data_IF_254586348276
#
_entry.id   IF_254586348276
#
_cell.length_a   1.000
_cell.length_b   1.000
_cell.length_c   1.000
_cell.angle_alpha   90.00
_cell.angle_beta   90.00
_cell.angle_gamma   90.00
#
_symmetry.space_group_name_H-M   'P 1'
#
loop_
_entity.id
_entity.type
_entity.pdbx_description
1 polymer ?
#
# COMPACT_ATOMS: atom_id res chain seq x y z
N UNK A 1 -5.62 4.76 1.77
CA UNK A 1 -5.56 3.32 0.70
C UNK A 1 -6.78 2.60 0.76
N UNK A 2 -6.84 1.65 -0.40
CA UNK A 2 -7.87 0.84 -0.48
C UNK A 2 -7.86 -0.31 0.89
N UNK A 3 -8.83 -1.17 0.87
CA UNK A 3 -8.33 -2.49 1.74
C UNK A 3 -7.95 -3.10 1.04
N UNK A 4 -6.99 -3.79 1.53
CA UNK A 4 -6.38 -4.93 0.95
C UNK A 4 -7.22 -6.44 0.56
N UNK A 5 -8.12 -6.08 1.35
CA UNK A 5 -9.54 -7.44 1.23
C UNK A 5 -10.08 -7.26 0.06
N UNK A 6 -10.48 -5.71 -0.65
CA UNK A 6 -10.82 -5.90 -2.03
C UNK A 6 -10.08 -6.21 -3.55
N UNK A 7 -8.89 -6.38 -2.88
CA UNK A 7 -7.72 -7.39 -3.72
C UNK A 7 -7.78 -8.72 -4.10
N UNK A 8 -8.62 -9.29 -2.41
CA UNK A 8 -8.74 -10.69 -2.75
C UNK A 8 -10.11 -11.38 -3.26
N UNK A 9 -9.82 -11.97 -4.27
CA UNK A 9 -11.13 -13.22 -5.06
C UNK A 9 -11.30 -13.77 -3.72
N UNK A 10 -10.68 -14.83 -3.34
CA UNK A 10 -11.06 -15.73 -2.58
C UNK A 10 -12.11 -15.02 -1.12
N UNK A 11 -11.69 -13.79 -1.06
CA UNK A 11 -12.74 -12.97 -0.07
C UNK A 11 -14.17 -12.74 -0.33
N UNK A 12 -14.34 -13.12 -1.73
CA UNK A 12 -15.66 -12.34 -2.22
C UNK A 12 -15.80 -11.09 -3.01
N UNK A 13 -14.53 -10.71 -3.13
CA UNK A 13 -14.33 -9.63 -3.48
C UNK A 13 -14.14 -9.33 -4.92
N UNK A 14 -14.69 -8.39 -5.70
CA UNK A 14 -13.97 -8.01 -7.36
C UNK A 14 -12.92 -7.18 -7.22
N UNK A 15 -11.23 -7.69 -7.45
CA UNK A 15 -10.59 -7.12 -7.83
C UNK A 15 -10.65 -6.35 -9.10
N UNK A 16 -11.80 -6.76 -10.12
CA UNK A 16 -11.93 -6.28 -11.58
C UNK A 16 -11.96 -4.34 -11.41
N UNK A 17 -13.31 -4.46 -10.75
CA UNK A 17 -12.95 -3.17 -10.24
C UNK A 17 -12.25 -2.09 -9.85
N UNK A 18 -11.03 -2.31 -9.28
CA UNK A 18 -10.48 -2.06 -8.78
C UNK A 18 -9.36 -1.51 -10.51
N UNK A 19 -8.68 -2.57 -11.02
CA UNK A 19 -8.39 -2.70 -12.47
C UNK A 19 -9.53 -1.91 -13.43
N UNK A 20 -10.85 -1.69 -13.52
CA UNK A 20 -11.54 -0.25 -14.44
C UNK A 20 -11.46 1.09 -13.76
N UNK A 21 -11.36 1.32 -11.92
CA UNK A 21 -10.68 1.97 -12.21
C UNK A 21 -9.40 2.64 -12.16
N UNK A 22 -8.54 2.41 -12.25
CA UNK A 22 -7.22 2.13 -12.46
C UNK A 22 -7.70 2.83 -14.22
N UNK A 23 -7.98 2.09 -14.88
CA UNK A 23 -8.38 2.23 -16.24
C UNK A 23 -9.10 3.92 -16.37
N UNK A 24 -10.31 4.08 -15.68
CA UNK A 24 -10.89 5.41 -15.51
C UNK A 24 -9.78 6.35 -15.59
N UNK A 25 -8.63 6.25 -14.39
CA UNK A 25 -7.65 7.44 -14.01
C UNK A 25 -6.41 7.49 -14.93
N UNK A 26 -6.54 6.92 -16.38
CA UNK A 26 -5.50 6.64 -16.95
C UNK A 26 -4.01 6.04 -16.15
N UNK A 27 -4.51 5.28 -15.07
CA UNK A 27 -3.34 5.06 -14.21
C UNK A 27 -2.99 3.31 -15.08
N UNK A 28 -1.86 2.84 -14.25
CA UNK A 28 -1.22 1.25 -14.88
C UNK A 28 -2.33 0.40 -13.93
N UNK A 29 -2.80 -0.98 -14.38
CA UNK A 29 -3.42 -1.79 -13.97
C UNK A 29 -2.80 -2.60 -13.97
N UNK A 30 -1.22 -3.08 -13.85
CA UNK A 30 -0.40 -4.20 -13.84
C UNK A 30 -0.44 -3.59 -12.13
N UNK A 31 0.09 -2.55 -11.45
CA UNK A 31 -0.24 -2.50 -9.71
C UNK A 31 -0.93 -2.90 -9.18
N UNK A 32 -2.36 -3.26 -9.70
CA UNK A 32 -3.70 -3.78 -9.14
C UNK A 32 -3.07 -5.46 -8.69
N UNK A 33 -2.04 -5.95 -10.25
CA UNK A 33 -2.23 -7.47 -10.11
C UNK A 33 -0.59 -7.72 -9.39
N UNK A 34 0.51 -6.69 -9.19
CA UNK A 34 1.32 -6.60 -9.11
C UNK A 34 1.10 -6.23 -6.81
N UNK A 35 -0.11 -5.84 -6.40
CA UNK A 35 -0.36 -5.55 -5.07
C UNK A 35 -1.12 -7.46 -4.68
N UNK A 36 -1.75 -8.02 -5.68
CA UNK A 36 -2.74 -9.09 -5.72
C UNK A 36 -1.16 -10.46 -5.17
N UNK A 37 0.11 -10.29 -5.95
CA UNK A 37 1.00 -11.30 -6.19
C UNK A 37 1.77 -11.02 -4.88
N UNK A 38 1.99 -9.67 -4.71
CA UNK A 38 2.98 -9.22 -3.22
C UNK A 38 1.95 -9.73 -1.89
N UNK A 39 0.49 -9.60 -1.91
CA UNK A 39 -0.15 -10.36 -0.85
C UNK A 39 -0.43 -12.25 -0.72
N UNK A 40 -0.39 -12.50 -1.98
CA UNK A 40 -0.09 -13.58 -1.69
C UNK A 40 1.20 -14.45 -1.82
N UNK A 41 2.78 -13.73 -1.76
CA UNK A 41 3.61 -14.10 -1.30
C UNK A 41 3.77 -14.14 0.16
N UNK A 42 3.60 -12.56 0.93
CA UNK A 42 3.13 -12.34 2.16
C UNK A 42 2.82 -13.41 3.12
N UNK A 43 1.00 -13.55 2.38
CA UNK A 43 0.58 -14.46 3.09
C UNK A 43 1.15 -15.95 3.21
N UNK A 44 2.16 -16.79 2.09
CA UNK A 44 2.75 -17.48 2.18
C UNK A 44 4.48 -17.45 2.59
N UNK A 45 4.53 -16.48 3.24
CA UNK A 45 5.64 -15.98 4.07
C UNK A 45 5.48 -16.39 5.60
N UNK A 46 4.34 -15.04 5.76
CA UNK A 46 3.67 -15.16 7.07
C UNK A 46 3.13 -17.07 7.51
N UNK A 47 2.88 -17.26 6.76
CA UNK A 47 2.27 -19.08 6.85
C UNK A 47 4.05 -20.11 6.83
N UNK A 48 5.11 -19.41 6.58
CA UNK A 48 6.11 -20.36 6.60
C UNK A 48 6.43 -20.39 7.51
N UNK A 49 6.69 -18.84 8.50
CA UNK A 49 7.30 -18.75 9.80
C UNK A 49 6.27 -19.23 10.62
N UNK A 50 5.22 -19.05 10.71
CA UNK A 50 4.30 -19.84 11.47
C UNK A 50 4.55 -21.17 12.01
N UNK A 51 4.84 -21.87 10.97
CA UNK A 51 5.39 -23.18 10.99
C UNK A 51 6.53 -23.46 11.24
N UNK A 52 7.59 -22.39 11.00
CA UNK A 52 8.55 -22.39 11.78
C UNK A 52 8.76 -22.36 13.41
N UNK A 53 7.92 -21.31 13.41
CA UNK A 53 7.72 -21.35 15.14
C UNK A 53 7.04 -22.53 15.82
N UNK A 54 6.19 -23.25 15.35
CA UNK A 54 5.28 -24.48 15.86
C UNK A 54 6.52 -25.68 15.78
N UNK A 55 7.37 -25.59 14.84
CA UNK A 55 8.21 -26.57 15.00
C UNK A 55 9.87 -26.51 15.93
N UNK A 56 9.70 -24.96 16.00
CA UNK A 56 11.37 -24.58 16.95
C UNK A 56 10.35 -24.67 18.18
N UNK A 57 8.68 -24.48 18.76
CA UNK A 57 8.20 -24.58 19.64
C UNK A 57 8.08 -26.32 20.23
N UNK A 58 7.98 -27.48 19.23
CA UNK A 58 8.47 -29.05 19.38
C UNK A 58 9.56 -28.92 20.08
N UNK A 59 10.85 -28.60 18.80
CA UNK A 59 11.82 -28.85 19.21
C UNK A 59 12.34 -28.63 20.79
N UNK A 60 12.24 -27.77 21.33
CA UNK A 60 12.32 -26.66 22.59
C UNK A 60 11.60 -27.81 23.42
N UNK A 61 10.34 -28.40 23.63
CA UNK A 61 9.44 -29.52 24.18
C UNK A 61 10.33 -30.75 24.46
N UNK A 62 10.70 -31.03 23.05
CA UNK A 62 11.90 -32.53 22.79
C UNK A 62 12.46 -32.08 24.06
N UNK A 63 13.89 -31.20 23.41
CA UNK A 63 15.23 -31.01 24.25
C UNK A 63 14.32 -30.61 26.29
N UNK A 64 13.37 -30.39 26.24
CA UNK A 64 12.64 -30.38 27.77
C UNK A 64 12.47 -32.02 28.29
N UNK A 65 12.11 -33.02 27.26
CA UNK A 65 11.85 -34.30 27.65
C UNK A 65 13.41 -34.58 28.02
N UNK A 66 14.30 -34.73 26.97
CA UNK A 66 15.78 -35.61 27.05
C UNK A 66 16.23 -34.86 28.08
N UNK A 67 16.29 -33.46 28.31
CA UNK A 67 17.14 -33.19 29.76
C UNK A 67 16.50 -33.66 30.75
N UNK A 68 15.39 -33.83 31.08
CA UNK A 68 14.46 -34.83 32.31
C UNK A 68 15.13 -36.10 32.39
N UNK A 69 14.93 -36.73 31.41
CA UNK A 69 15.25 -38.16 31.18
C UNK A 69 16.72 -38.42 31.50
N UNK A 70 17.84 -37.13 31.33
CA UNK A 70 19.37 -37.16 31.31
C UNK A 70 20.01 -38.25 30.08
N UNK A 71 19.46 -37.55 29.12
CA UNK A 71 19.91 -38.68 27.61
C UNK A 71 20.71 -37.41 27.33
N UNK A 72 21.44 -37.40 26.25
CA UNK A 72 22.11 -36.64 25.47
C UNK A 72 21.20 -35.55 24.29
N UNK A 73 20.81 -34.10 24.41
CA UNK A 73 20.40 -33.37 23.87
C UNK A 73 20.90 -32.38 22.76
N UNK A 74 22.28 -32.94 22.74
CA UNK A 74 23.14 -31.91 21.87
C UNK A 74 22.66 -31.49 20.38
N UNK A 75 22.54 -32.70 19.64
CA UNK A 75 22.22 -32.24 18.41
C UNK A 75 20.85 -31.70 18.35
N UNK A 76 19.63 -31.73 19.11
CA UNK A 76 18.54 -31.32 19.22
C UNK A 76 18.79 -29.53 19.57
N UNK A 77 19.79 -29.56 20.34
CA UNK A 77 20.06 -28.26 20.60
C UNK A 77 20.60 -27.30 19.55
N UNK A 78 21.26 -27.79 18.88
CA UNK A 78 22.17 -27.02 17.44
C UNK A 78 20.99 -27.33 16.73
N UNK A 79 19.87 -27.84 16.29
CA UNK A 79 18.50 -27.85 15.90
C UNK A 79 17.93 -26.51 16.00
N UNK A 80 17.35 -26.32 17.31
CA UNK A 80 17.05 -25.27 17.62
C UNK A 80 17.44 -23.76 17.48
N UNK A 81 18.48 -24.20 17.28
CA UNK A 81 19.61 -22.79 17.14
C UNK A 81 19.59 -22.44 15.79
N UNK A 82 19.53 -23.21 15.04
CA UNK A 82 19.75 -23.28 13.35
C UNK A 82 18.07 -22.91 12.94
N UNK A 83 17.16 -23.60 13.74
CA UNK A 83 15.56 -23.14 13.37
C UNK A 83 15.70 -21.70 14.05
N UNK A 84 16.05 -21.33 14.91
CA UNK A 84 15.93 -19.85 15.61
C UNK A 84 16.66 -18.84 14.53
N UNK A 85 17.74 -18.75 13.94
CA UNK A 85 18.29 -18.24 13.19
C UNK A 85 17.09 -18.23 12.04
N UNK A 86 16.65 -19.33 11.04
CA UNK A 86 15.62 -19.77 9.87
C UNK A 86 14.63 -18.64 10.37
N UNK A 87 14.10 -18.70 11.45
CA UNK A 87 13.48 -17.84 11.82
C UNK A 87 13.13 -16.19 11.89
N UNK A 88 14.30 -15.59 12.43
CA UNK A 88 14.58 -14.73 12.38
C UNK A 88 15.26 -13.86 11.22
N UNK A 89 15.42 -14.58 9.61
CA UNK A 89 15.91 -13.95 8.75
C UNK A 89 14.27 -14.57 8.08
N UNK A 90 12.94 -15.32 8.29
CA UNK A 90 11.85 -15.12 8.06
C UNK A 90 11.09 -13.76 8.08
N UNK A 91 11.65 -13.70 9.63
CA UNK A 91 10.78 -12.57 9.93
C UNK A 91 11.22 -10.79 9.31
N UNK A 92 12.37 -10.93 8.90
CA UNK A 92 12.87 -9.94 8.12
C UNK A 92 11.98 -10.06 6.68
N UNK A 93 11.98 -10.97 6.26
CA UNK A 93 11.50 -11.68 4.70
C UNK A 93 10.11 -10.84 5.05
N UNK A 94 9.53 -11.60 5.53
CA UNK A 94 8.25 -10.91 6.11
C UNK A 94 7.85 -9.74 5.85
N UNK A 95 8.53 -8.78 7.09
CA UNK A 95 8.00 -7.91 7.40
C UNK A 95 8.92 -6.70 5.79
N UNK A 96 9.52 -7.19 5.11
CA UNK A 96 10.42 -6.84 3.70
C UNK A 96 9.11 -6.49 2.81
N UNK A 97 8.55 -7.77 2.82
CA UNK A 97 7.48 -8.02 1.81
C UNK A 97 6.09 -7.16 2.38
N UNK A 98 6.06 -6.99 3.79
CA UNK A 98 4.90 -5.95 4.11
C UNK A 98 4.96 -4.62 3.50
N UNK A 99 6.22 -4.10 3.77
CA UNK A 99 6.52 -2.78 3.08
C UNK A 99 6.33 -2.72 1.74
N UNK A 100 6.49 -3.06 1.23
CA UNK A 100 7.16 -3.19 -0.10
C UNK A 100 5.44 -3.40 -0.27
N UNK A 101 4.40 -4.37 -0.32
CA UNK A 101 3.03 -4.63 -0.21
C UNK A 101 2.09 -3.21 0.24
N UNK A 102 2.32 -2.19 1.10
CA UNK A 102 1.92 -1.56 1.82
C UNK A 102 2.24 -0.17 0.64
N UNK A 103 3.78 0.06 0.32
CA UNK A 103 3.95 0.89 -0.47
C UNK A 103 3.29 0.98 -1.79
N UNK A 104 3.32 -0.38 -2.31
CA UNK A 104 2.00 -0.55 -3.86
C UNK A 104 1.15 -0.36 -3.56
N UNK A 105 0.25 -0.14 -2.53
CA UNK A 105 -0.87 -0.14 -2.30
C UNK A 105 -1.43 0.83 -2.05
N UNK A 106 -0.24 1.98 -1.38
CA UNK A 106 -0.90 2.87 -1.20
C UNK A 106 -0.56 4.46 -2.24
N UNK A 107 0.17 3.93 -3.47
CA UNK A 107 0.11 4.38 -4.45
C UNK A 107 -1.44 3.71 -5.18
N UNK A 108 -2.75 2.93 -4.90
CA UNK A 108 -3.54 2.97 -5.77
C UNK A 108 -4.55 4.15 -5.42
N UNK A 109 -4.83 4.89 -6.20
CA UNK A 109 -5.91 5.84 -5.69
C UNK A 109 -7.75 5.05 -5.38
N UNK A 110 -8.63 6.18 -4.77
CA UNK A 110 -9.72 5.55 -4.36
C UNK A 110 -10.81 5.22 -5.47
N UNK A 111 -11.79 3.88 -5.52
CA UNK A 111 -12.28 3.59 -6.24
C UNK A 111 -13.51 4.92 -7.00
N UNK A 112 -13.40 5.13 -8.73
CA UNK A 112 -13.76 6.08 -9.17
C UNK A 112 -14.98 6.00 -9.39
N UNK A 113 -15.95 6.70 -8.47
CA UNK A 113 -17.56 6.36 -8.51
C UNK A 113 -17.94 6.57 -10.13
N UNK A 114 -18.76 6.25 -10.54
CA UNK A 114 -20.08 5.72 -11.66
C UNK A 114 -20.43 7.20 -12.07
N UNK A 115 -20.71 7.98 -11.36
CA UNK A 115 -20.61 9.39 -11.88
C UNK A 115 -20.11 10.59 -12.24
N UNK A 116 -19.01 9.79 -12.19
CA UNK A 116 -17.47 10.81 -12.14
C UNK A 116 -17.68 10.79 -14.21
N UNK A 117 -17.27 12.00 -14.74
CA UNK A 117 -16.45 12.20 -16.58
C UNK A 117 -15.31 11.32 -16.17
N UNK A 118 -15.04 10.35 -17.52
CA UNK A 118 -13.88 9.78 -17.13
C UNK A 118 -13.21 10.67 -18.66
N UNK A 119 -12.28 11.19 -18.43
CA UNK A 119 -11.54 11.90 -19.06
C UNK A 119 -9.74 12.34 -18.86
N UNK A 120 -8.90 12.57 -19.97
CA UNK A 120 -7.58 12.99 -19.53
C UNK A 120 -7.64 14.05 -19.25
N UNK A 121 -8.66 15.03 -19.95
CA UNK A 121 -8.56 16.39 -20.13
C UNK A 121 -9.10 17.34 -19.01
N UNK A 122 -8.83 17.98 -18.07
CA UNK A 122 -9.71 19.03 -17.79
C UNK A 122 -10.94 19.84 -18.26
N UNK A 123 -10.60 19.88 -19.95
CA UNK A 123 -11.47 20.71 -20.43
C UNK A 123 -12.60 20.24 -20.82
N UNK A 124 -12.68 18.90 -20.33
CA UNK A 124 -14.12 17.77 -20.54
C UNK A 124 -14.45 17.55 -19.12
N UNK A 125 -14.11 18.68 -17.78
CA UNK A 125 -14.80 18.81 -16.14
C UNK A 125 -16.05 19.29 -16.58
N UNK A 126 -17.23 18.44 -16.29
CA UNK A 126 -18.57 18.56 -16.31
C UNK A 126 -18.91 19.83 -15.47
N UNK A 127 -19.63 21.03 -15.67
CA UNK A 127 -20.05 21.85 -14.93
C UNK A 127 -21.69 21.48 -14.40
N UNK A 128 -21.29 21.96 -12.79
CA UNK A 128 -22.56 21.31 -12.34
C UNK A 128 -23.75 22.39 -12.03
N UNK A 129 -22.70 23.42 -12.27
CA UNK A 129 -23.98 24.48 -11.74
C UNK A 129 -22.80 25.92 -11.78
N UNK A 130 -23.35 26.73 -12.69
CA UNK A 130 -22.96 28.31 -12.44
C UNK A 130 -23.56 29.51 -11.74
N UNK A 131 -22.66 29.76 -10.75
CA UNK A 131 -23.61 31.36 -9.67
C UNK A 131 -22.63 32.83 -10.37
N UNK A 132 -23.95 33.62 -10.17
CA UNK A 132 -23.70 34.81 -10.57
C UNK A 132 -22.83 35.16 -11.93
N UNK A 133 -22.34 36.44 -11.75
CA UNK A 133 -22.13 36.94 -13.46
C UNK A 133 -20.99 37.16 -12.97
N UNK A 134 -19.94 37.06 -14.51
CA UNK A 134 -18.80 37.07 -14.43
C UNK A 134 -18.33 38.68 -15.02
N UNK A 135 -17.48 39.22 -14.30
CA UNK A 135 -17.19 40.30 -14.76
C UNK A 135 -15.90 40.52 -16.11
N UNK A 136 -16.09 41.07 -17.51
CA UNK A 136 -15.48 41.04 -18.77
C UNK A 136 -14.95 41.92 -19.19
N UNK A 137 -14.66 43.07 -18.79
CA UNK A 137 -14.60 44.62 -18.88
C UNK A 137 -13.02 44.50 -19.92
N UNK A 138 -12.49 44.78 -20.83
CA UNK A 138 -10.87 44.93 -20.96
C UNK A 138 -10.15 45.07 -20.25
N UNK A 139 -9.24 45.18 -20.31
CA UNK A 139 -7.91 45.73 -19.04
C UNK A 139 -8.11 45.98 -17.78
N UNK A 140 -8.76 44.44 -17.27
CA UNK A 140 -8.80 43.92 -15.78
C UNK A 140 -7.34 43.37 -15.23
N UNK A 141 -6.79 43.95 -14.19
CA UNK A 141 -5.36 43.53 -13.83
C UNK A 141 -5.65 42.22 -13.13
N UNK A 142 -4.84 41.15 -13.18
CA UNK A 142 -4.59 40.20 -12.55
C UNK A 142 -4.71 40.33 -11.10
N UNK A 143 -4.72 39.56 -10.06
CA UNK A 143 -4.26 39.44 -8.87
C UNK A 143 -3.17 39.38 -8.20
N UNK A 144 -1.86 39.43 -8.84
CA UNK A 144 -1.06 39.62 -8.79
C UNK A 144 -0.30 41.16 -8.54
N UNK A 145 -0.52 41.92 -10.16
CA UNK A 145 -0.66 43.49 -10.09
C UNK A 145 -1.09 43.85 -9.65
N UNK A 146 -2.50 43.71 -8.84
CA UNK A 146 -3.17 44.43 -7.96
C UNK A 146 -2.63 44.24 -6.41
N UNK A 147 -2.26 42.96 -5.75
CA UNK A 147 -1.40 43.12 -4.90
C UNK A 147 -0.19 43.89 -4.68
N UNK A 148 0.72 44.04 -5.58
CA UNK A 148 1.74 44.84 -6.10
C UNK A 148 1.70 46.38 -5.86
N UNK A 149 0.51 46.72 -6.51
CA UNK A 149 0.08 48.08 -6.53
C UNK A 149 -0.38 48.41 -5.22
N UNK A 150 -1.09 47.56 -4.83
CA UNK A 150 -1.16 48.07 -3.35
C UNK A 150 -0.58 47.66 -2.37
N UNK A 151 0.40 47.14 -2.33
CA UNK A 151 1.59 47.24 -1.44
C UNK A 151 1.31 45.87 -0.25
N UNK A 152 0.77 45.09 -0.94
CA UNK A 152 -0.37 44.34 0.39
C UNK A 152 1.35 43.00 0.55
N UNK A 153 1.50 42.59 -0.43
CA UNK A 153 2.85 41.83 -0.89
C UNK A 153 3.67 42.03 -1.68
N UNK A 154 5.27 41.90 -1.34
CA UNK A 154 6.13 41.88 -2.35
C UNK A 154 6.73 40.74 -2.64
N UNK A 155 6.53 40.44 -4.16
CA UNK A 155 6.63 38.56 -4.52
C UNK A 155 8.13 39.33 -4.95
N UNK A 156 8.48 40.12 -5.10
CA UNK A 156 10.22 40.18 -5.65
C UNK A 156 10.91 39.74 -4.55
N UNK A 157 10.80 40.35 -3.04
CA UNK A 157 11.95 40.10 -2.17
C UNK A 157 11.90 38.45 -1.58
N UNK A 158 9.93 37.79 -1.80
CA UNK A 158 9.99 36.52 -1.42
C UNK A 158 10.83 35.12 -2.07
N UNK A 159 11.78 35.79 -3.25
CA UNK A 159 12.39 34.49 -3.83
C UNK A 159 13.61 34.49 -3.31
#
# INVERSE_FOLDING_TARGET
>A
MLDINLFREEKGHNPELIRESQRRRFASVELVDDVINLDKEWRKRQFELETLRKDFNKINKEISKLKRAGEDATNIITQSEETKKLIADKELEVRDTFKLLNSKLESIGNLVHDSVPVSDDEANNAVIRTWGEKRVEPKLKNHVDLVDLLGIADTKKGN
#
